data_IF_093567088993
#
_entry.id   IF_093567088993
#
_cell.length_a   1.000
_cell.length_b   1.000
_cell.length_c   1.000
_cell.angle_alpha   90.00
_cell.angle_beta   90.00
_cell.angle_gamma   90.00
#
_symmetry.space_group_name_H-M   'P 1'
#
loop_
_entity.id
_entity.type
_entity.pdbx_description
1 polymer ?
#
# COMPACT_ATOMS: atom_id res chain seq x y z
N UNK A 1 6.11 10.60 -20.40
CA UNK A 1 4.83 9.66 -20.58
C UNK A 1 5.10 8.47 -20.23
N UNK A 2 4.32 8.04 -18.91
CA UNK A 2 4.32 6.70 -18.47
C UNK A 2 3.31 5.71 -19.31
N UNK A 3 3.85 4.61 -19.86
CA UNK A 3 2.86 3.80 -20.52
C UNK A 3 1.52 3.38 -19.56
N UNK A 4 0.17 3.45 -19.93
CA UNK A 4 -0.55 3.52 -19.02
C UNK A 4 -0.90 1.71 -19.21
N UNK A 5 -0.33 0.97 -19.68
CA UNK A 5 -1.18 -0.14 -19.80
C UNK A 5 0.16 -1.34 -18.80
N UNK A 6 1.74 -0.26 -19.28
CA UNK A 6 2.59 -1.33 -18.38
C UNK A 6 2.26 -1.22 -17.10
N UNK A 7 1.74 0.23 -16.77
CA UNK A 7 1.43 0.71 -14.92
C UNK A 7 0.31 -0.42 -14.52
N UNK A 8 -1.02 -0.57 -15.51
CA UNK A 8 -1.78 -1.44 -15.35
C UNK A 8 -1.63 -2.62 -15.16
N UNK A 9 -0.59 -3.73 -15.89
CA UNK A 9 0.18 -5.02 -15.48
C UNK A 9 1.02 -5.28 -14.27
N UNK A 10 1.34 -3.93 -13.81
CA UNK A 10 2.38 -4.01 -12.77
C UNK A 10 1.39 -3.83 -11.55
N UNK A 11 0.78 -2.82 -11.50
CA UNK A 11 0.05 -2.94 -10.20
C UNK A 11 -1.29 -4.53 -10.50
N UNK A 12 -1.48 -5.51 -11.55
CA UNK A 12 -2.04 -6.83 -10.87
C UNK A 12 -1.02 -7.29 -9.98
N UNK A 13 0.10 -7.44 -11.16
CA UNK A 13 1.12 -7.69 -10.57
C UNK A 13 1.47 -8.07 -8.78
N UNK A 14 1.59 -7.03 -8.46
CA UNK A 14 1.84 -6.12 -7.03
C UNK A 14 0.40 -6.80 -6.22
N UNK A 15 -0.47 -6.54 -6.76
CA UNK A 15 -2.09 -7.29 -6.21
C UNK A 15 -1.42 -8.82 -5.87
N UNK A 16 -1.15 -9.22 -7.05
CA UNK A 16 -1.07 -10.57 -7.14
C UNK A 16 -0.29 -11.04 -5.98
N UNK A 17 0.92 -10.80 -5.85
CA UNK A 17 1.84 -10.95 -5.19
C UNK A 17 1.51 -10.76 -3.49
N UNK A 18 0.78 -9.91 -2.67
CA UNK A 18 0.01 -9.49 -1.67
C UNK A 18 -0.95 -10.99 -1.90
N UNK A 19 -1.86 -11.19 -2.54
CA UNK A 19 -2.95 -12.04 -2.39
C UNK A 19 -2.31 -13.55 -1.97
N UNK A 20 -1.09 -13.86 -2.48
CA UNK A 20 0.03 -14.82 -2.33
C UNK A 20 0.01 -15.37 -0.85
N UNK A 21 -0.10 -13.95 -0.47
CA UNK A 21 0.66 -13.87 1.10
C UNK A 21 -0.09 -14.31 2.02
N UNK A 22 0.01 -15.42 2.81
CA UNK A 22 -1.31 -15.85 3.78
C UNK A 22 -1.29 -14.74 4.63
N UNK A 23 -1.23 -13.80 5.32
CA UNK A 23 -0.64 -12.63 6.20
C UNK A 23 -1.77 -11.92 5.76
N UNK A 24 -1.68 -11.43 4.63
CA UNK A 24 -2.05 -10.37 3.98
C UNK A 24 -3.94 -11.09 3.92
N UNK A 25 -3.50 -12.37 3.37
CA UNK A 25 -5.18 -13.20 3.30
C UNK A 25 -6.20 -13.00 4.70
N UNK A 26 -5.25 -13.23 5.62
CA UNK A 26 -5.63 -13.85 6.92
C UNK A 26 -6.11 -12.09 7.36
N UNK A 27 -5.49 -11.03 6.97
CA UNK A 27 -5.71 -9.61 7.70
C UNK A 27 -7.25 -9.70 6.33
N UNK A 28 -7.57 -9.70 5.46
CA UNK A 28 -8.27 -9.16 4.74
C UNK A 28 -10.01 -10.04 5.05
N UNK A 29 -9.51 -11.22 5.20
CA UNK A 29 -10.88 -11.89 6.05
C UNK A 29 -11.31 -12.06 7.19
N UNK A 30 -10.28 -11.95 7.82
CA UNK A 30 -10.63 -11.74 9.45
C UNK A 30 -11.15 -10.45 9.87
N UNK A 31 -10.01 -9.50 10.09
CA UNK A 31 -10.60 -8.12 10.23
C UNK A 31 -11.19 -7.07 9.57
N UNK A 32 -11.16 -7.77 8.20
CA UNK A 32 -11.91 -6.97 7.06
C UNK A 32 -11.38 -5.45 6.58
N UNK A 33 -9.95 -4.82 7.71
CA UNK A 33 -8.93 -4.01 7.48
C UNK A 33 -7.45 -4.42 7.33
N UNK A 34 -7.80 -4.92 5.93
CA UNK A 34 -6.07 -5.07 5.08
C UNK A 34 -5.96 -3.69 4.25
N UNK A 35 -4.38 -3.44 4.88
CA UNK A 35 -3.90 -2.67 4.10
C UNK A 35 -3.85 -2.63 2.47
N UNK A 36 -3.84 -1.42 1.87
CA UNK A 36 -3.41 -1.49 -0.18
C UNK A 36 -2.14 -2.73 -0.26
N UNK A 37 -2.81 -3.50 -1.11
CA UNK A 37 -1.52 -4.29 -1.62
C UNK A 37 -0.26 -4.16 -2.27
N UNK A 38 -0.08 -2.96 -2.62
CA UNK A 38 0.90 -1.75 -2.80
C UNK A 38 1.74 -1.38 -1.59
N UNK A 39 1.07 -1.27 -0.38
CA UNK A 39 1.53 -0.56 1.33
C UNK A 39 2.22 -2.13 1.52
N UNK A 40 1.60 -3.42 1.59
CA UNK A 40 1.73 -4.12 2.13
C UNK A 40 2.95 -5.10 1.12
N UNK A 41 2.90 -4.93 -0.01
CA UNK A 41 4.79 -5.09 -0.82
C UNK A 41 5.23 -4.31 -0.41
N UNK A 42 5.19 -2.86 -0.04
CA UNK A 42 6.39 -1.98 0.29
C UNK A 42 6.83 -2.25 1.39
N UNK A 43 6.37 -3.06 2.37
CA UNK A 43 6.51 -2.95 3.94
C UNK A 43 7.55 -4.30 4.17
N UNK A 44 7.08 -5.89 2.73
CA UNK A 44 7.68 -6.97 2.99
C UNK A 44 9.13 -6.31 2.50
N UNK A 45 9.07 -5.74 1.05
CA UNK A 45 10.47 -5.37 0.44
C UNK A 45 11.51 -4.60 1.44
N UNK A 46 10.75 -4.10 2.49
CA UNK A 46 11.67 -3.02 3.51
C UNK A 46 11.96 -4.11 4.38
N UNK A 47 11.77 -5.47 4.58
CA UNK A 47 12.29 -6.74 5.43
C UNK A 47 11.23 -6.93 6.58
N UNK A 48 10.15 -6.23 6.64
CA UNK A 48 9.16 -6.63 7.52
C UNK A 48 8.20 -7.97 6.97
N UNK A 49 7.63 -8.65 8.32
CA UNK A 49 6.89 -9.97 8.23
C UNK A 49 5.91 -10.09 9.03
N UNK A 50 5.01 -10.96 8.16
CA UNK A 50 3.83 -11.13 8.74
C UNK A 50 3.16 -9.84 9.71
N UNK A 51 2.75 -9.45 10.92
CA UNK A 51 1.97 -9.03 11.37
C UNK A 51 2.21 -7.35 11.48
N UNK A 52 4.43 -7.33 11.19
CA UNK A 52 4.83 -6.55 11.46
C UNK A 52 4.51 -5.38 9.80
N UNK A 53 4.43 -6.39 8.88
CA UNK A 53 4.26 -6.50 7.87
C UNK A 53 3.45 -5.42 7.61
N UNK A 54 2.43 -5.93 8.06
CA UNK A 54 0.81 -5.18 8.00
C UNK A 54 0.27 -3.85 9.13
N UNK A 55 1.39 -3.94 9.83
CA UNK A 55 1.10 -2.75 11.03
C UNK A 55 1.90 -1.16 9.80
N UNK A 56 3.09 -2.04 9.64
CA UNK A 56 4.16 -0.82 8.83
C UNK A 56 3.46 -0.50 7.09
N UNK A 57 2.35 -1.45 6.96
CA UNK A 57 1.80 -1.52 5.56
C UNK A 57 0.75 -0.36 5.95
N UNK A 58 0.15 -0.38 6.79
CA UNK A 58 -1.02 1.10 7.18
C UNK A 58 -0.46 1.75 7.76
N UNK A 59 1.18 1.83 8.10
CA UNK A 59 1.44 3.30 8.38
C UNK A 59 2.08 3.96 7.06
N UNK A 60 1.92 3.25 5.72
CA UNK A 60 2.77 3.56 4.77
C UNK A 60 1.38 4.43 4.28
N UNK A 61 0.07 3.58 4.43
CA UNK A 61 -1.54 4.05 3.75
C UNK A 61 -1.65 5.47 4.42
N UNK A 62 -1.43 5.73 5.91
CA UNK A 62 -2.06 7.02 6.96
C UNK A 62 -1.13 7.82 5.89
N UNK A 63 0.00 7.96 5.93
CA UNK A 63 1.28 8.73 5.76
C UNK A 63 0.98 9.15 3.91
N UNK A 64 0.61 8.11 3.27
CA UNK A 64 0.03 8.88 1.93
C UNK A 64 -1.32 9.63 1.29
N UNK A 65 -2.06 9.13 2.44
CA UNK A 65 -3.29 9.89 3.14
C UNK A 65 -2.97 11.45 3.51
N UNK A 66 -2.50 11.51 4.22
CA UNK A 66 -1.95 12.32 4.99
C UNK A 66 -1.22 13.64 4.03
N UNK A 67 -0.32 12.90 3.08
CA UNK A 67 0.36 13.55 2.01
C UNK A 67 -0.34 14.11 1.36
N UNK A 68 -1.21 13.72 0.67
CA UNK A 68 -2.33 14.17 -0.49
C UNK A 68 -3.10 15.08 0.65
N UNK A 69 -3.58 15.20 1.70
CA UNK A 69 -4.30 16.06 2.62
C UNK A 69 -3.35 17.26 2.59
N UNK A 70 -2.34 17.17 2.66
CA UNK A 70 -1.53 18.55 3.26
C UNK A 70 -0.94 18.66 1.91
N UNK A 71 -1.01 18.70 0.71
CA UNK A 71 -0.63 19.31 -0.55
C UNK A 71 -1.88 20.41 -0.98
N UNK A 72 -3.44 19.74 -0.67
CA UNK A 72 -4.37 20.75 -0.60
C UNK A 72 -4.96 21.39 0.03
N UNK A 73 -3.93 21.70 0.87
CA UNK A 73 -4.06 22.82 2.22
C UNK A 73 -2.63 23.39 1.87
N UNK A 74 -1.57 23.72 0.99
CA UNK A 74 -0.83 24.49 0.49
C UNK A 74 -0.90 25.81 0.54
N UNK A 75 -1.01 26.85 1.52
CA UNK A 75 -0.89 28.28 0.83
C UNK A 75 -0.58 28.45 -0.25
N UNK A 76 -1.20 29.14 -1.08
CA UNK A 76 -0.19 29.68 -2.60
C UNK A 76 1.28 30.46 -1.91
N UNK A 77 1.91 30.33 -2.90
CA UNK A 77 3.08 30.85 -2.12
C UNK A 77 3.34 31.88 -2.28
N UNK A 78 3.61 32.94 -1.56
CA UNK A 78 3.34 34.34 -1.57
C UNK A 78 4.57 35.05 -1.78
#
# INVERSE_FOLDING_TARGET
MTDPIRDLLQRQRESKRAYEDPTYVAALLRTGNAPSPEAFNTSVDMGYSGTEALTAAHQIDQAATQFFTDLDNTPPAA
#
